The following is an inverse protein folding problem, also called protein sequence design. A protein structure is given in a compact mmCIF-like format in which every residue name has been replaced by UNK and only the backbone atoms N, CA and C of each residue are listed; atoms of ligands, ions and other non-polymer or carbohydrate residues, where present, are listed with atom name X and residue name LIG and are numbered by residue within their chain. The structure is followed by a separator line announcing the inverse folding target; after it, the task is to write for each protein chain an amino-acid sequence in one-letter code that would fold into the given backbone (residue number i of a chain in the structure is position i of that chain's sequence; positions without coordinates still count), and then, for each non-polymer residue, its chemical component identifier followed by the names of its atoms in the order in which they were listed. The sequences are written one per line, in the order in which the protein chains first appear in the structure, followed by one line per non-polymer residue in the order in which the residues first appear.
data_IF_511393524436
#
_entry.id   IF_511393524436
#
_cell.length_a   1.000
_cell.length_b   1.000
_cell.length_c   1.000
_cell.angle_alpha   90.00
_cell.angle_beta   90.00
_cell.angle_gamma   90.00
#
_symmetry.space_group_name_H-M   'P 1'
#
loop_
_entity.id
_entity.type
_entity.pdbx_description
1 polymer ?
#
# COMPACT_ATOMS: atom_id res chain seq x y z
N UNK A 1 -16.74 4.22 -14.06
CA UNK A 1 -16.21 4.18 -13.05
C UNK A 1 -14.92 4.66 -13.02
N UNK A 2 -14.27 5.88 -12.29
CA UNK A 2 -13.22 6.60 -12.15
C UNK A 2 -13.03 6.26 -10.98
N UNK A 3 -11.44 5.71 -10.47
CA UNK A 3 -11.30 5.88 -9.31
C UNK A 3 -9.40 5.91 -9.25
N UNK A 4 -9.59 6.65 -8.46
CA UNK A 4 -8.56 7.63 -7.93
C UNK A 4 -7.67 7.25 -6.67
N UNK A 5 -6.61 6.15 -6.83
CA UNK A 5 -5.90 5.90 -5.90
C UNK A 5 -4.52 6.48 -5.56
N UNK A 6 -3.77 6.49 -4.30
CA UNK A 6 -2.82 7.46 -4.20
C UNK A 6 -1.92 6.36 -3.35
N UNK A 7 -0.76 6.54 -3.40
CA UNK A 7 0.04 5.80 -2.66
C UNK A 7 1.37 6.86 -2.13
N UNK A 8 1.77 7.10 -0.83
CA UNK A 8 2.86 8.27 -0.25
C UNK A 8 3.34 7.22 0.76
N UNK A 9 3.65 5.77 0.72
CA UNK A 9 4.04 4.81 2.07
C UNK A 9 5.40 5.06 1.85
N UNK A 10 5.85 5.62 1.13
CA UNK A 10 7.74 4.97 0.95
C UNK A 10 8.08 6.75 0.15
N UNK A 11 9.12 6.91 -0.54
CA UNK A 11 9.98 8.15 -0.97
C UNK A 11 9.51 8.51 -2.26
N UNK A 12 8.81 7.45 -3.10
CA UNK A 12 7.93 7.80 -3.91
C UNK A 12 6.74 8.30 -3.96
N UNK A 13 5.99 9.37 -4.62
CA UNK A 13 4.70 9.77 -4.82
C UNK A 13 4.17 9.04 -5.65
N UNK A 14 2.74 7.89 -5.87
CA UNK A 14 2.58 8.02 -7.45
C UNK A 14 0.87 7.61 -6.28
N UNK A 15 0.41 8.16 -8.05
CA UNK A 15 -1.23 8.15 -8.09
C UNK A 15 -1.39 7.26 -9.53
N UNK A 16 -2.51 6.55 -9.33
CA UNK A 16 -3.39 6.05 -10.58
C UNK A 16 -4.59 5.84 -10.76
N UNK A 17 -5.00 6.30 -11.94
CA UNK A 17 -6.40 6.65 -11.70
C UNK A 17 -6.70 5.39 -12.46
N UNK A 18 -7.35 5.09 -12.73
CA UNK A 18 -8.54 3.43 -13.34
C UNK A 18 -9.39 4.15 -13.83
N UNK A 19 -9.82 3.90 -15.33
CA UNK A 19 -10.56 4.57 -15.68
C UNK A 19 -11.40 3.20 -16.51
N UNK A 20 -12.58 2.09 -16.24
CA UNK A 20 -12.93 1.02 -16.27
C UNK A 20 -11.74 0.12 -16.25
N UNK A 21 -11.21 -0.38 -17.53
CA UNK A 21 -10.01 -1.41 -17.60
C UNK A 21 -8.91 -1.21 -17.38
N UNK A 22 -9.08 0.34 -17.64
CA UNK A 22 -7.83 1.26 -17.89
C UNK A 22 -6.40 1.85 -16.98
N UNK A 23 -5.64 1.50 -16.82
CA UNK A 23 -4.86 2.48 -15.90
C UNK A 23 -4.19 3.28 -16.40
N UNK A 24 -4.15 4.56 -15.58
CA UNK A 24 -3.18 5.78 -15.92
C UNK A 24 -2.42 6.33 -14.61
N UNK A 25 -1.09 6.18 -14.73
CA UNK A 25 -0.17 5.77 -13.54
C UNK A 25 0.78 7.11 -13.82
N UNK A 26 0.97 8.14 -12.35
CA UNK A 26 2.17 8.46 -12.35
C UNK A 26 3.16 8.45 -11.24
N UNK A 27 4.40 8.01 -11.28
CA UNK A 27 4.83 8.37 -9.98
C UNK A 27 6.49 9.13 -10.44
N UNK A 28 6.02 10.18 -8.65
CA UNK A 28 7.29 11.23 -8.94
C UNK A 28 8.39 10.68 -7.66
N UNK A 29 9.68 10.27 -8.43
CA UNK A 29 10.55 10.04 -7.59
C UNK A 29 11.60 10.86 -6.78
N UNK A 30 11.46 11.40 -5.61
CA UNK A 30 12.47 12.53 -5.54
C UNK A 30 13.48 12.05 -4.50
N UNK A 31 14.57 12.72 -4.59
CA UNK A 31 15.73 12.48 -3.63
C UNK A 31 15.64 12.51 -1.79
N UNK A 32 14.51 13.59 -2.04
CA UNK A 32 14.29 13.82 -0.69
C UNK A 32 12.37 13.69 -0.73
N UNK A 33 11.62 13.17 0.31
CA UNK A 33 10.46 12.85 0.29
C UNK A 33 9.52 14.70 0.13
N UNK A 34 8.86 14.88 -0.64
CA UNK A 34 8.22 16.22 -0.71
C UNK A 34 6.94 16.17 -1.02
N UNK A 35 6.01 14.63 -0.79
CA UNK A 35 5.20 14.31 -1.31
C UNK A 35 3.67 15.46 -0.90
N UNK A 36 3.72 16.78 -0.06
CA UNK A 36 3.03 17.47 0.43
C UNK A 36 2.88 18.65 -0.92
N UNK A 37 4.42 18.92 -1.81
CA UNK A 37 4.24 20.04 -2.53
C UNK A 37 3.90 19.04 -4.13
N UNK A 38 4.36 17.53 -4.49
CA UNK A 38 3.67 17.22 -5.38
C UNK A 38 2.81 16.86 -5.94
N UNK A 39 1.98 16.49 -4.61
CA UNK A 39 0.69 14.89 -4.79
C UNK A 39 -0.22 16.02 -4.95
N UNK A 40 -0.85 16.82 -4.71
CA UNK A 40 -1.82 17.49 -5.46
C UNK A 40 -1.72 18.30 -7.08
N UNK A 41 -0.42 18.69 -7.89
CA UNK A 41 -0.14 18.66 -9.10
C UNK A 41 0.06 17.09 -9.74
N UNK A 42 0.29 16.47 -9.11
CA UNK A 42 0.23 15.29 -9.92
C UNK A 42 -1.28 14.93 -10.08
N UNK A 43 -2.41 14.73 -9.06
CA UNK A 43 -3.51 14.51 -9.14
C UNK A 43 -4.49 15.17 -10.22
N UNK A 44 -3.75 16.33 -10.47
CA UNK A 44 -4.08 17.64 -11.45
C UNK A 44 -3.45 17.19 -12.77
N UNK A 45 -2.53 16.74 -12.79
CA UNK A 45 -1.85 16.57 -14.12
C UNK A 45 -2.53 15.29 -14.53
N UNK A 46 -2.39 14.05 -13.87
CA UNK A 46 -2.79 12.64 -14.04
C UNK A 46 -4.73 12.99 -14.63
N UNK A 47 -5.37 13.77 -14.08
CA UNK A 47 -7.01 14.44 -14.57
C UNK A 47 -6.62 14.78 -16.14
N UNK A 48 -6.30 15.80 -15.91
CA UNK A 48 -5.86 16.39 -17.22
C UNK A 48 -5.80 15.56 -18.22
N UNK A 49 -4.29 15.21 -17.89
CA UNK A 49 -3.77 14.18 -19.37
C UNK A 49 -5.05 13.19 -19.83
N UNK A 50 -5.73 12.90 -19.06
CA UNK A 50 -6.74 11.55 -19.44
C UNK A 50 -8.17 12.58 -19.64
N UNK A 51 -7.89 13.85 -19.89
CA UNK A 51 -9.60 14.41 -19.90
C UNK A 51 -10.62 14.54 -18.88
N UNK A 52 -10.47 14.31 -17.78
CA UNK A 52 -10.77 14.12 -16.76
C UNK A 52 -10.85 15.45 -15.91
N UNK A 53 -12.02 15.91 -15.09
CA UNK A 53 -12.17 16.92 -13.86
C UNK A 53 -12.02 16.08 -12.47
N UNK A 54 -11.37 16.70 -11.88
CA UNK A 54 -11.96 16.37 -10.28
C UNK A 54 -12.96 15.74 -9.91
N UNK A 55 -14.56 16.19 -10.29
CA UNK A 55 -15.99 16.05 -10.07
C UNK A 55 -16.21 14.70 -10.68
N UNK A 56 -15.46 13.88 -11.69
CA UNK A 56 -15.39 12.67 -12.37
C UNK A 56 -15.35 11.71 -11.87
N UNK A 57 -14.38 11.51 -10.91
CA UNK A 57 -13.89 10.90 -9.67
C UNK A 57 -15.17 10.23 -8.82
N UNK A 58 -15.33 8.96 -9.12
CA UNK A 58 -16.19 8.07 -8.48
C UNK A 58 -16.11 7.70 -6.69
N UNK A 59 -14.27 7.10 -6.50
CA UNK A 59 -13.69 6.33 -5.58
C UNK A 59 -12.06 6.70 -5.33
N UNK A 60 -12.30 6.95 -4.30
CA UNK A 60 -10.54 7.41 -3.85
C UNK A 60 -10.24 6.23 -2.73
N UNK A 61 -8.97 5.77 -3.33
CA UNK A 61 -8.34 4.61 -2.42
C UNK A 61 -6.75 5.34 -2.26
N UNK A 62 -6.81 4.82 -1.07
CA UNK A 62 -4.99 4.93 -0.28
C UNK A 62 -4.76 4.11 0.29
N UNK A 63 -3.42 4.07 0.47
CA UNK A 63 -2.35 3.73 1.67
C UNK A 63 -2.42 4.09 2.93
N UNK A 64 -2.78 3.11 3.67
CA UNK A 64 -2.86 3.00 5.30
C UNK A 64 -1.39 2.66 6.01
N UNK A 65 -0.76 2.05 5.20
CA UNK A 65 0.65 1.68 6.05
C UNK A 65 0.43 0.34 6.24
N UNK A 66 1.64 -0.49 7.07
CA UNK A 66 2.68 0.07 7.13
C UNK A 66 3.59 0.85 6.11
N UNK A 67 4.23 1.75 6.62
CA UNK A 67 5.17 2.74 6.04
C UNK A 67 5.71 3.78 7.00
N UNK A 68 6.59 4.53 6.13
CA UNK A 68 6.66 6.14 6.47
C UNK A 68 4.97 6.95 6.98
N UNK A 69 5.17 7.01 8.32
CA UNK A 69 4.24 7.75 9.09
C UNK A 69 3.52 9.03 8.69
N UNK A 70 5.09 9.47 8.44
CA UNK A 70 4.58 10.88 8.10
C UNK A 70 4.20 11.15 6.80
N UNK A 71 4.84 10.42 5.72
CA UNK A 71 4.47 10.29 4.63
C UNK A 71 3.16 9.48 4.36
N UNK A 72 2.19 8.66 4.58
CA UNK A 72 1.72 8.17 4.72
C UNK A 72 -0.09 9.27 5.05
N UNK A 73 0.12 10.26 5.87
CA UNK A 73 -0.52 10.84 6.57
C UNK A 73 -0.89 12.31 5.62
N UNK A 74 0.66 12.32 5.15
CA UNK A 74 0.04 13.18 3.73
C UNK A 74 -1.38 12.77 2.84
N UNK A 75 -0.71 11.42 2.32
CA UNK A 75 -1.66 10.96 1.22
C UNK A 75 -3.16 10.53 1.79
N UNK A 76 -2.66 10.06 3.14
CA UNK A 76 -4.76 10.00 4.01
C UNK A 76 -5.55 11.19 4.24
N UNK A 77 -4.50 12.19 4.22
CA UNK A 77 -5.63 13.83 4.46
C UNK A 77 -5.70 14.11 3.30
N UNK A 78 -4.99 14.08 2.19
CA UNK A 78 -5.59 14.59 0.82
C UNK A 78 -6.86 13.12 0.16
N UNK A 79 -6.66 12.51 0.82
CA UNK A 79 -7.64 11.39 0.21
C UNK A 79 -8.84 11.80 0.87
N UNK A 80 -9.13 11.77 2.41
CA UNK A 80 -9.96 12.00 3.03
C UNK A 80 -10.35 13.76 2.81
N UNK A 81 -9.90 14.38 2.68
CA UNK A 81 -10.14 15.55 2.05
C UNK A 81 -10.81 15.57 0.61
N UNK A 82 -10.63 15.01 -0.57
CA UNK A 82 -11.63 14.81 -1.41
C UNK A 82 -12.36 13.71 -1.38
N UNK A 83 -12.46 12.58 -0.80
CA UNK A 83 -13.84 12.15 -0.28
C UNK A 83 -15.07 13.08 0.30
N UNK A 84 -14.79 13.48 1.64
CA UNK A 84 -15.37 14.52 2.02
C UNK A 84 -15.89 15.70 0.55
N UNK A 85 -15.28 16.24 0.21
CA UNK A 85 -15.15 17.22 -0.70
C UNK A 85 -16.17 16.74 -1.66
N UNK A 86 -16.22 15.53 -2.34
CA UNK A 86 -16.59 14.94 -4.07
C UNK A 86 -17.95 14.47 -2.87
N UNK A 87 -18.16 13.97 -2.08
CA UNK A 87 -19.17 12.86 -0.91
C UNK A 87 -19.23 11.87 -2.01
N UNK A 88 -17.57 11.47 -1.93
CA UNK A 88 -17.29 10.20 -2.40
C UNK A 88 -16.84 8.81 -1.58
N UNK A 89 -17.20 7.64 -1.61
CA UNK A 89 -16.40 6.44 -1.44
C UNK A 89 -15.10 6.86 -1.37
N UNK A 90 -14.33 6.56 -0.17
CA UNK A 90 -13.13 6.34 0.37
C UNK A 90 -12.37 4.72 0.76
N UNK A 91 -11.54 4.12 0.54
CA UNK A 91 -10.93 2.52 0.68
C UNK A 91 -9.82 3.20 1.12
N UNK A 92 -9.54 2.40 2.62
CA UNK A 92 -8.32 2.30 2.85
C UNK A 92 -7.71 1.18 2.68
N UNK A 93 -6.13 0.56 2.45
CA UNK A 93 -5.66 -0.29 1.67
C UNK A 93 -4.33 -0.58 3.02
N UNK A 94 -4.08 -1.40 3.45
CA UNK A 94 -3.13 -1.61 4.08
C UNK A 94 -2.07 -1.99 2.97
N UNK A 95 -0.79 -1.55 3.18
CA UNK A 95 0.12 -1.89 2.18
C UNK A 95 0.66 -3.23 2.26
N UNK A 96 -0.01 -4.35 2.85
CA UNK A 96 0.47 -5.48 3.09
C UNK A 96 -0.10 -6.23 1.87
N UNK A 97 -1.26 -5.79 1.92
CA UNK A 97 -2.33 -6.47 0.39
C UNK A 97 -2.03 -5.72 -0.76
N UNK A 98 -1.30 -4.76 -0.60
CA UNK A 98 -1.06 -3.76 -2.11
C UNK A 98 0.63 -4.59 -2.35
N UNK A 99 1.55 -4.82 -1.54
CA UNK A 99 2.45 -5.44 -1.60
C UNK A 99 1.98 -7.28 -2.14
N UNK A 100 1.04 -8.07 -2.05
CA UNK A 100 0.93 -9.20 -2.19
C UNK A 100 0.27 -9.19 -3.53
N UNK A 101 -0.01 -8.11 -4.36
CA UNK A 101 -0.51 -7.88 -5.40
C UNK A 101 0.44 -7.94 -6.61
N UNK A 102 1.65 -7.93 -6.40
CA UNK A 102 2.69 -7.25 -7.35
C UNK A 102 3.15 -8.93 -8.20
N UNK A 103 2.95 -9.85 -7.37
CA UNK A 103 4.00 -10.90 -8.03
C UNK A 103 3.20 -12.51 -7.93
N UNK A 104 2.80 -13.26 -8.86
CA UNK A 104 2.37 -14.29 -9.12
C UNK A 104 2.82 -15.71 -8.40
N UNK A 105 2.47 -15.74 -7.57
CA UNK A 105 2.43 -16.51 -5.83
C UNK A 105 2.06 -17.97 -6.28
N UNK A 106 2.90 -18.55 -6.38
CA UNK A 106 3.11 -19.91 -6.04
C UNK A 106 3.90 -21.12 -4.88
N UNK A 107 3.97 -20.11 -3.85
CA UNK A 107 4.11 -20.41 -2.61
C UNK A 107 3.31 -20.75 -1.82
N UNK A 108 3.27 -21.64 -0.62
CA UNK A 108 2.10 -21.89 0.00
C UNK A 108 1.90 -20.74 0.89
N UNK A 109 2.96 -20.24 1.21
CA UNK A 109 2.53 -18.94 2.27
C UNK A 109 3.15 -17.78 1.56
N UNK A 110 2.97 -16.52 1.89
CA UNK A 110 4.15 -15.44 2.11
C UNK A 110 3.94 -14.65 3.22
N UNK A 111 5.40 -14.28 2.79
CA UNK A 111 5.89 -13.47 4.22
C UNK A 111 6.26 -12.15 3.69
N UNK A 112 5.12 -10.89 3.92
CA UNK A 112 5.29 -9.39 3.28
C UNK A 112 6.21 -8.56 4.34
N UNK A 113 7.04 -8.25 3.94
CA UNK A 113 8.34 -7.41 5.70
C UNK A 113 8.38 -6.17 5.13
N UNK A 114 8.25 -4.96 5.97
CA UNK A 114 8.09 -3.68 5.16
C UNK A 114 9.00 -2.90 6.30
N UNK A 115 10.14 -2.24 6.19
CA UNK A 115 11.10 -1.62 6.78
C UNK A 115 9.92 -0.31 7.11
N UNK A 116 9.53 -0.08 8.61
CA UNK A 116 9.21 1.18 9.13
C UNK A 116 9.65 2.19 9.53
N UNK A 117 11.55 1.90 10.28
CA UNK A 117 11.85 2.81 11.11
C UNK A 117 13.47 2.14 11.31
N UNK A 118 14.45 2.26 11.37
CA UNK A 118 16.24 1.77 11.62
C UNK A 118 16.04 0.83 11.94
N UNK A 119 16.24 -0.26 10.84
CA UNK A 119 15.97 -1.89 10.83
C UNK A 119 15.00 -2.31 11.83
N UNK A 120 13.88 -1.56 11.93
CA UNK A 120 12.75 -2.69 12.10
C UNK A 120 11.31 -2.88 11.05
N UNK A 121 10.84 -3.85 11.18
CA UNK A 121 10.11 -4.44 10.10
C UNK A 121 8.74 -4.13 10.87
N UNK A 122 7.51 -4.49 10.37
CA UNK A 122 6.15 -4.89 10.40
C UNK A 122 6.14 -6.38 9.02
N UNK A 123 5.52 -6.81 9.89
CA UNK A 123 5.27 -7.78 9.03
C UNK A 123 4.16 -8.93 8.99
N UNK A 124 3.37 -9.15 7.83
CA UNK A 124 2.64 -10.27 7.84
C UNK A 124 3.02 -11.65 7.11
N UNK A 125 2.55 -12.28 7.44
CA UNK A 125 2.34 -14.09 7.13
C UNK A 125 0.65 -14.27 6.15
N UNK A 126 0.49 -14.17 4.86
CA UNK A 126 -0.43 -14.79 3.93
C UNK A 126 -0.53 -16.09 4.25
N UNK A 127 -1.71 -17.09 3.62
CA UNK A 127 -2.44 -17.18 3.09
C UNK A 127 -2.33 -17.35 1.63
N UNK A 128 -1.31 -18.27 0.67
CA UNK A 128 -1.10 -17.68 -0.56
C UNK A 128 -2.75 -17.61 -1.55
N UNK A 129 -3.03 -18.97 -1.23
CA UNK A 129 -4.94 -18.90 -1.94
C UNK A 129 -5.97 -18.31 -1.25
N UNK A 130 -6.21 -17.99 -0.02
CA UNK A 130 -7.18 -17.50 0.62
C UNK A 130 -6.83 -15.82 0.97
N UNK A 131 -5.92 -15.17 0.67
CA UNK A 131 -5.72 -14.10 0.94
C UNK A 131 -5.61 -13.75 2.43
N UNK A 132 -5.62 -14.01 3.19
CA UNK A 132 -5.81 -14.27 5.28
C UNK A 132 -4.45 -13.96 5.25
N UNK A 133 -4.14 -13.22 6.26
CA UNK A 133 -3.01 -12.65 7.17
C UNK A 133 -3.49 -13.94 8.06
N UNK A 134 -2.05 -14.94 8.66
CA UNK A 134 -2.04 -16.10 9.07
C UNK A 134 -1.26 -15.61 10.72
N UNK A 135 -0.04 -14.45 10.16
CA UNK A 135 0.45 -14.04 11.30
C UNK A 135 0.69 -12.66 10.96
N UNK A 136 1.01 -11.69 12.40
CA UNK A 136 1.23 -9.97 11.88
C UNK A 136 1.79 -9.55 12.96
N UNK A 137 3.23 -8.85 12.80
CA UNK A 137 3.81 -7.95 13.85
C UNK A 137 4.38 -6.67 13.26
N UNK A 138 3.69 -5.35 14.22
CA UNK A 138 4.33 -4.11 13.30
C UNK A 138 5.54 -4.14 13.95
N UNK A 139 6.40 -4.16 15.38
CA UNK A 139 7.81 -3.92 15.04
C UNK A 139 8.43 -5.17 15.66
N UNK A 140 9.01 -5.57 14.31
CA UNK A 140 9.99 -6.70 14.52
C UNK A 140 11.37 -6.22 14.38
N UNK A 141 12.38 -7.15 14.70
CA UNK A 141 13.59 -7.00 14.05
C UNK A 141 13.77 -8.03 13.35
N UNK A 142 15.38 -7.68 12.63
CA UNK A 142 15.85 -8.68 12.19
C UNK A 142 15.88 -9.96 12.05
N UNK A 143 16.25 -10.45 13.60
CA UNK A 143 16.33 -12.16 14.16
C UNK A 143 14.98 -12.41 14.05
N UNK A 144 13.73 -11.82 14.13
CA UNK A 144 12.43 -12.40 14.39
C UNK A 144 11.94 -12.69 12.73
N UNK A 145 12.47 -11.87 12.06
CA UNK A 145 12.09 -11.76 10.64
C UNK A 145 12.68 -12.77 9.81
N UNK A 146 14.08 -13.56 10.30
CA UNK A 146 14.69 -14.48 10.30
C UNK A 146 13.98 -15.95 10.72
N UNK A 147 13.34 -16.05 11.91
CA UNK A 147 12.67 -17.12 12.78
C UNK A 147 11.46 -17.69 11.89
N UNK A 148 10.98 -16.41 11.31
CA UNK A 148 9.57 -16.55 11.20
C UNK A 148 10.21 -17.18 9.23
N UNK A 149 10.82 -16.92 8.82
CA UNK A 149 10.76 -17.59 7.45
C UNK A 149 11.50 -18.90 7.34
N UNK A 150 10.61 -19.76 7.00
CA UNK A 150 11.14 -21.27 6.84
C UNK A 150 11.57 -21.16 5.03
N UNK A 151 11.79 -22.92 4.76
CA UNK A 151 11.75 -22.66 3.26
C UNK A 151 11.06 -22.78 2.68
N UNK A 152 9.40 -22.66 3.01
CA UNK A 152 8.67 -22.38 2.34
C UNK A 152 7.87 -21.30 1.91
N UNK A 153 8.49 -20.25 2.47
CA UNK A 153 7.70 -19.41 2.27
C UNK A 153 8.59 -18.15 1.39
N UNK A 154 8.09 -17.54 0.67
CA UNK A 154 8.38 -16.55 -0.35
C UNK A 154 8.55 -15.18 0.52
N UNK A 155 9.47 -14.55 0.44
CA UNK A 155 9.66 -13.31 1.13
C UNK A 155 9.45 -12.11 0.27
N UNK A 156 8.49 -10.81 0.73
CA UNK A 156 8.45 -9.58 0.04
C UNK A 156 8.48 -8.49 0.82
N UNK A 157 9.76 -7.64 0.15
CA UNK A 157 9.50 -6.32 0.92
C UNK A 157 9.92 -5.16 0.23
N UNK A 158 9.83 -4.37 0.82
CA UNK A 158 9.74 -2.50 0.15
C UNK A 158 11.20 -2.07 0.18
N UNK A 159 12.15 -2.53 0.97
CA UNK A 159 13.22 -1.91 1.39
C UNK A 159 14.59 -2.32 0.38
N UNK A 160 15.69 -1.54 0.12
CA UNK A 160 16.83 -2.49 -0.19
C UNK A 160 17.69 -2.64 1.12
N UNK A 161 17.32 -3.78 0.97
CA UNK A 161 17.75 -4.33 2.81
C UNK A 161 18.87 -4.90 2.51
N UNK A 162 19.41 -5.41 3.64
CA UNK A 162 20.87 -6.14 4.14
C UNK A 162 20.69 -7.23 3.36
N UNK A 163 22.26 -7.62 2.82
CA UNK A 163 22.78 -8.30 2.00
C UNK A 163 21.99 -9.98 2.54
N UNK A 164 21.17 -9.93 3.98
CA UNK A 164 20.96 -10.94 4.72
C UNK A 164 19.88 -11.49 3.84
N UNK A 165 18.78 -10.53 3.62
CA UNK A 165 17.25 -10.91 3.05
C UNK A 165 17.32 -11.10 1.65
N UNK A 166 18.52 -10.78 0.71
CA UNK A 166 18.76 -10.87 -0.59
C UNK A 166 19.27 -11.97 -1.05
N UNK A 167 20.25 -12.85 0.43
CA UNK A 167 20.39 -14.89 0.38
C UNK A 167 19.39 -15.28 0.67
N UNK A 168 18.28 -14.91 1.21
CA UNK A 168 17.08 -15.82 1.24
C UNK A 168 15.94 -15.61 0.04
N UNK A 169 16.48 -15.61 -0.83
CA UNK A 169 15.25 -15.42 -2.36
C UNK A 169 14.46 -14.64 -2.20
N UNK A 170 14.86 -13.78 -2.09
CA UNK A 170 14.06 -12.22 -1.41
C UNK A 170 13.71 -11.80 -3.06
N UNK A 171 12.41 -10.97 -2.90
CA UNK A 171 11.87 -10.12 -4.05
C UNK A 171 11.68 -8.62 -3.25
N UNK A 172 12.52 -7.86 -3.81
CA UNK A 172 12.12 -6.42 -4.00
C UNK A 172 10.98 -5.65 -4.76
N UNK A 173 10.05 -5.23 -4.19
CA UNK A 173 8.54 -4.85 -4.63
C UNK A 173 8.34 -3.40 -4.14
N UNK A 174 8.66 -2.53 -4.55
CA UNK A 174 8.31 -1.19 -4.74
C UNK A 174 6.55 -1.05 -4.69
N UNK A 175 6.07 -1.07 -4.15
CA UNK A 175 4.41 -0.77 -4.21
C UNK A 175 4.27 0.66 -4.89
N UNK A 176 3.17 0.72 -5.58
CA UNK A 176 2.79 2.10 -6.00
C UNK A 176 1.08 2.29 -6.07
N UNK A 177 0.65 2.98 -6.51
CA UNK A 177 -0.43 3.46 -6.48
C UNK A 177 -1.75 2.40 -7.50
N UNK A 178 -0.57 2.17 -8.41
CA UNK A 178 -1.21 1.03 -9.50
C UNK A 178 -1.51 -0.61 -8.89
N UNK A 179 -0.24 -1.27 -8.07
CA UNK A 179 -0.92 -1.94 -6.97
C UNK A 179 -2.19 -1.93 -5.97
N UNK A 180 -3.06 -0.93 -6.01
CA UNK A 180 -3.88 -0.36 -5.30
C UNK A 180 -4.92 -0.50 -5.51
N UNK A 181 -4.72 0.30 -6.96
CA UNK A 181 -5.97 0.09 -8.38
C UNK A 181 -6.28 -1.19 -8.72
N UNK A 182 -5.42 -2.28 -8.95
CA UNK A 182 -5.36 -3.61 -9.19
C UNK A 182 -6.51 -4.26 -8.33
N UNK A 183 -6.49 -3.61 -6.74
CA UNK A 183 -6.91 -4.92 -5.70
C UNK A 183 -8.57 -5.48 -6.34
N UNK A 184 -9.06 -6.21 -6.19
CA UNK A 184 -10.14 -6.46 -6.38
C UNK A 184 -11.02 -6.47 -4.60
N UNK A 185 -11.70 -5.62 -4.20
CA UNK A 185 -11.84 -5.20 -3.15
C UNK A 185 -13.51 -5.44 -2.59
N UNK A 186 -13.61 -6.81 -3.18
CA UNK A 186 -14.56 -7.83 -2.58
C UNK A 186 -14.15 -8.47 -2.00
N UNK A 187 -12.95 -9.32 -2.36
CA UNK A 187 -12.02 -10.36 -1.69
C UNK A 187 -11.35 -9.75 -0.33
N UNK A 188 -11.24 -8.22 -0.23
CA UNK A 188 -10.77 -8.17 1.33
C UNK A 188 -11.51 -7.31 1.73
N UNK A 189 -13.00 -7.15 2.21
CA UNK A 189 -13.94 -6.40 2.82
C UNK A 189 -13.63 -6.06 4.33
N UNK A 190 -13.28 -7.20 4.80
CA UNK A 190 -12.95 -7.40 6.36
C UNK A 190 -12.06 -6.53 6.65
N UNK A 191 -11.13 -6.57 5.78
CA UNK A 191 -9.83 -5.75 6.33
C UNK A 191 -9.54 -4.21 5.82
N UNK A 192 -10.71 -4.01 5.31
CA UNK A 192 -10.49 -2.64 4.56
C UNK A 192 -10.80 -1.73 5.59
N UNK A 193 -10.34 -0.14 5.49
CA UNK A 193 -10.67 0.45 6.35
C UNK A 193 -12.03 1.67 4.94
N UNK A 194 -13.11 1.72 5.42
CA UNK A 194 -14.61 2.13 4.31
C UNK A 194 -14.73 3.37 5.42
N UNK A 195 -14.89 3.57 6.30
CA UNK A 195 -15.60 4.83 7.59
C UNK A 195 -14.63 6.05 7.33
N UNK A 196 -14.82 7.24 7.03
CA UNK A 196 -14.03 8.56 6.97
C UNK A 196 -14.35 8.74 8.57
N UNK A 197 -13.23 9.56 9.29
CA UNK A 197 -11.76 9.28 8.36
C UNK A 197 -10.81 8.60 8.40
N UNK A 198 -10.28 7.74 7.31
CA UNK A 198 -9.49 7.02 7.67
C UNK A 198 -8.16 7.35 8.07
N UNK A 199 -7.59 6.67 8.61
CA UNK A 199 -6.49 6.80 9.37
C UNK A 199 -5.12 5.87 9.02
N UNK A 200 -3.61 6.12 9.63
CA UNK A 200 -2.96 5.16 9.44
C UNK A 200 -2.99 4.36 10.05
N UNK A 201 -2.39 3.04 9.68
CA UNK A 201 -2.49 1.51 10.27
C UNK A 201 -1.79 1.70 11.64
N UNK A 202 -1.99 1.80 12.80
CA UNK A 202 -0.85 1.28 13.64
C UNK A 202 -0.97 -0.23 14.76
N UNK A 203 -0.09 -0.50 15.50
CA UNK A 203 -0.10 -1.78 16.21
C UNK A 203 -1.65 -1.76 16.85
N UNK A 204 -2.46 -0.83 16.79
CA UNK A 204 -3.80 -1.01 17.97
C UNK A 204 -4.52 -0.78 17.00
N UNK A 205 -4.65 -0.23 16.10
CA UNK A 205 -5.60 -0.60 14.80
C UNK A 205 -5.92 -1.43 13.90
N UNK A 206 -5.24 -2.70 13.52
CA UNK A 206 -4.75 -3.83 13.20
C UNK A 206 -6.02 -5.22 14.10
N UNK A 207 -6.69 -5.65 13.67
CA UNK A 207 -7.17 -6.91 14.94
C UNK A 207 -7.21 -7.89 13.60
N UNK A 208 -6.56 -8.86 14.07
CA UNK A 208 -6.88 -9.78 13.21
C UNK A 208 -7.74 -10.74 13.69
N UNK A 209 -9.59 -10.62 13.21
CA UNK A 209 -10.48 -11.76 13.57
C UNK A 209 -9.98 -12.84 13.86
N UNK A 210 -9.71 -13.37 15.21
CA UNK A 210 -9.47 -15.15 15.47
C UNK A 210 -11.39 -15.47 15.27
#
# INVERSE_FOLDING_TARGET
MISLSLDTSNKKTSICLKKNDSYFTETIDSNTPNHCEVLIPAIQNILQSNKNNISDIDEVRVNTGPGNLVSLRVGITAANTLSKSLKIPIIGIPSFYAHNSCDDIYSQSVIIAINIRNGLYSYAEFDSNSMEILDFNFKSDKNKINQIISKNHKLISDSLIDDFLISKGFSHNNISAYNIAKLEISNLMNFLQKNIPIKPINEYSFVVNN
#
